data_IF_177170698273
#
_entry.id   IF_177170698273
#
_cell.length_a   1.000
_cell.length_b   1.000
_cell.length_c   1.000
_cell.angle_alpha   90.00
_cell.angle_beta   90.00
_cell.angle_gamma   90.00
#
_symmetry.space_group_name_H-M   'P 1'
#
loop_
_entity.id
_entity.type
_entity.pdbx_description
1 polymer ?
#
# COMPACT_ATOMS: atom_id res chain seq x y z
N UNK A 1 -23.29 2.96 7.35
CA UNK A 1 -23.43 2.07 7.17
C UNK A 1 -22.16 2.73 6.76
N UNK A 2 -21.54 3.16 6.58
CA UNK A 2 -20.52 3.24 6.18
C UNK A 2 -19.19 3.40 7.60
N UNK A 3 -19.06 2.62 8.14
CA UNK A 3 -17.89 3.02 9.30
C UNK A 3 -17.47 2.00 8.41
N UNK A 4 -17.41 1.13 8.28
CA UNK A 4 -16.51 0.41 7.58
C UNK A 4 -15.97 -0.28 8.45
N UNK A 5 -15.52 -1.39 8.04
CA UNK A 5 -15.02 -2.61 8.81
C UNK A 5 -13.54 -2.06 8.93
N UNK A 6 -13.11 -2.68 10.37
CA UNK A 6 -11.79 -2.14 10.75
C UNK A 6 -11.21 -3.66 10.28
N UNK A 7 -9.97 -3.67 9.86
CA UNK A 7 -8.77 -5.28 9.75
C UNK A 7 -7.59 -4.63 10.18
N UNK A 8 -7.43 -5.97 11.65
CA UNK A 8 -6.10 -5.53 12.33
C UNK A 8 -5.18 -6.04 11.05
N UNK A 9 -3.79 -5.35 11.74
CA UNK A 9 -2.60 -5.80 10.78
C UNK A 9 -2.51 -7.36 10.61
N UNK A 10 -3.03 -8.45 11.67
CA UNK A 10 -2.35 -9.85 11.55
C UNK A 10 -4.00 -10.24 10.31
N UNK A 11 -5.11 -9.41 10.42
CA UNK A 11 -6.01 -10.22 8.99
C UNK A 11 -5.65 -9.67 7.94
N UNK A 12 -5.01 -8.34 7.93
CA UNK A 12 -4.58 -8.04 6.71
C UNK A 12 -3.48 -8.47 5.90
N UNK A 13 -2.73 -8.92 7.09
CA UNK A 13 -1.07 -10.09 6.71
C UNK A 13 -1.65 -11.17 5.55
N UNK A 14 -2.83 -11.47 6.05
CA UNK A 14 -3.64 -12.91 5.73
C UNK A 14 -4.15 -12.55 4.81
N UNK A 15 -4.86 -11.72 4.34
CA UNK A 15 -6.01 -11.38 3.52
C UNK A 15 -4.87 -11.00 2.16
N UNK A 16 -3.51 -10.07 2.37
CA UNK A 16 -2.93 -9.84 1.18
C UNK A 16 -1.98 -10.41 1.01
N UNK A 17 -1.50 -11.24 1.89
CA UNK A 17 -0.13 -12.58 2.17
C UNK A 17 1.27 -11.46 1.84
N UNK A 18 1.16 -10.39 3.12
CA UNK A 18 2.09 -9.17 3.08
C UNK A 18 2.20 -9.78 4.50
N UNK A 19 3.52 -9.81 4.81
CA UNK A 19 4.28 -9.90 6.15
C UNK A 19 3.52 -8.86 7.26
N UNK A 20 3.07 -9.05 8.07
CA UNK A 20 3.20 -8.04 9.07
C UNK A 20 4.45 -7.01 9.47
N UNK A 21 5.71 -7.55 9.49
CA UNK A 21 6.61 -6.68 9.31
C UNK A 21 7.17 -5.97 8.24
N UNK A 22 6.69 -6.64 6.61
CA UNK A 22 6.29 -5.38 5.88
C UNK A 22 5.46 -4.65 6.18
N UNK A 23 4.11 -4.58 7.01
CA UNK A 23 3.37 -3.82 6.77
C UNK A 23 3.44 -2.96 7.57
N UNK A 24 4.44 -3.21 8.79
CA UNK A 24 5.04 -1.82 9.60
C UNK A 24 5.73 -0.99 9.00
N UNK A 25 6.57 -1.61 8.08
CA UNK A 25 7.43 -0.66 7.42
C UNK A 25 6.82 0.14 7.03
N UNK A 26 6.31 -0.25 5.50
CA UNK A 26 5.06 0.63 5.12
C UNK A 26 4.29 1.95 5.57
N UNK A 27 4.26 1.49 6.95
CA UNK A 27 3.38 2.49 7.82
C UNK A 27 4.59 3.33 8.27
N UNK A 28 5.88 3.26 8.50
CA UNK A 28 7.33 3.72 9.21
C UNK A 28 7.41 4.61 7.67
N UNK A 29 7.20 4.31 6.58
CA UNK A 29 8.24 5.27 5.42
C UNK A 29 6.67 6.06 4.18
N UNK A 30 5.35 5.87 5.45
CA UNK A 30 4.35 6.68 5.09
C UNK A 30 4.21 6.06 3.45
N UNK A 31 3.97 4.81 3.07
CA UNK A 31 3.45 4.59 1.90
C UNK A 31 2.34 3.88 2.11
N UNK A 32 2.08 3.12 3.44
CA UNK A 32 0.34 3.26 3.48
C UNK A 32 0.57 3.30 5.03
N UNK A 33 -0.35 4.30 5.32
CA UNK A 33 -0.54 4.28 6.93
C UNK A 33 -2.01 3.97 7.90
N UNK A 34 -2.11 3.09 8.29
CA UNK A 34 -3.14 2.74 9.37
C UNK A 34 -4.10 4.18 9.42
N UNK A 35 -5.47 3.51 8.74
CA UNK A 35 -6.23 4.54 8.84
C UNK A 35 -7.10 4.52 9.95
N UNK A 36 -6.54 3.52 11.12
CA UNK A 36 -7.13 3.75 12.53
C UNK A 36 -5.91 3.23 13.54
N UNK A 37 -5.66 3.85 14.75
CA UNK A 37 -4.62 3.24 15.52
C UNK A 37 -6.07 3.49 16.75
N UNK A 38 -5.53 2.26 17.84
CA UNK A 38 -6.19 2.83 19.10
C UNK A 38 -5.49 3.29 19.43
N UNK A 39 -5.79 4.43 20.19
CA UNK A 39 -4.89 4.87 21.74
C UNK A 39 -4.85 4.83 22.39
N UNK A 40 -5.27 3.39 23.30
CA UNK A 40 -4.62 3.19 24.39
C UNK A 40 -3.35 1.99 23.78
N UNK A 41 -3.63 1.37 23.06
CA UNK A 41 -2.93 -0.40 23.08
C UNK A 41 -2.14 0.14 21.77
N UNK A 42 -2.34 0.95 20.14
CA UNK A 42 -1.90 1.33 19.50
C UNK A 42 -1.88 0.67 18.58
N UNK A 43 -2.39 0.00 18.94
CA UNK A 43 -2.57 -1.38 17.53
C UNK A 43 -2.96 -0.63 16.59
N UNK A 44 -2.75 -1.11 15.37
CA UNK A 44 -3.41 -0.20 14.14
C UNK A 44 -4.10 -1.61 12.90
N UNK A 45 -4.98 -0.67 12.41
CA UNK A 45 -6.73 -0.95 12.05
C UNK A 45 -6.63 -0.26 10.77
N UNK A 46 -6.88 -1.58 9.32
CA UNK A 46 -6.95 -0.94 8.01
C UNK A 46 -8.09 -0.95 7.45
N UNK A 47 -8.81 0.05 6.73
CA UNK A 47 -10.02 -0.04 6.24
C UNK A 47 -9.76 -0.69 4.83
N UNK A 48 -11.00 -1.20 4.48
CA UNK A 48 -11.29 -2.40 3.16
C UNK A 48 -10.28 -1.77 2.09
N UNK A 49 -10.63 0.03 1.92
CA UNK A 49 -9.98 0.52 0.90
C UNK A 49 -8.14 0.46 1.03
N UNK A 50 -7.87 0.16 1.99
CA UNK A 50 -6.76 0.27 1.89
C UNK A 50 -6.00 -1.47 1.92
N UNK A 51 -7.05 -2.17 2.20
CA UNK A 51 -6.53 -3.73 1.66
C UNK A 51 -6.10 -3.39 -0.06
N UNK A 52 -7.35 -3.05 -0.49
CA UNK A 52 -6.82 -2.93 -2.10
C UNK A 52 -6.11 -2.12 -1.95
N UNK A 53 -5.75 -1.49 -1.84
CA UNK A 53 -3.99 -0.77 -1.89
C UNK A 53 -3.39 -1.08 -1.64
N UNK A 54 -3.13 -2.25 -1.11
CA UNK A 54 -1.87 -3.27 -0.61
C UNK A 54 -1.83 -4.45 -1.43
N UNK A 55 -3.03 -4.84 -1.51
CA UNK A 55 -2.82 -5.50 -2.63
C UNK A 55 -2.48 -5.41 -4.04
N UNK A 56 -2.61 -4.05 -4.67
CA UNK A 56 -2.37 -3.29 -5.65
C UNK A 56 -0.93 -3.31 -5.37
N UNK A 57 -0.58 -2.72 -4.47
CA UNK A 57 0.97 -2.81 -3.70
C UNK A 57 2.16 -3.79 -4.23
N UNK A 58 1.13 -4.85 -3.60
CA UNK A 58 2.21 -6.28 -4.04
C UNK A 58 2.38 -6.82 -5.27
N UNK A 59 1.07 -6.27 -6.16
CA UNK A 59 1.35 -6.79 -7.45
C UNK A 59 2.32 -5.96 -8.02
N UNK A 60 2.23 -4.68 -7.80
CA UNK A 60 3.39 -3.92 -8.60
C UNK A 60 4.95 -4.26 -8.12
N UNK A 61 5.19 -4.98 -6.80
CA UNK A 61 6.07 -5.28 -6.38
C UNK A 61 6.45 -6.14 -7.21
N UNK A 62 5.81 -7.35 -7.55
CA UNK A 62 5.91 -8.42 -7.90
C UNK A 62 6.57 -8.19 -9.02
N UNK A 63 6.27 -6.93 -9.63
CA UNK A 63 6.58 -6.77 -11.38
C UNK A 63 7.55 -6.08 -11.69
N UNK A 64 8.32 -5.37 -10.48
CA UNK A 64 9.35 -5.23 -10.32
C UNK A 64 9.48 -3.59 -9.74
N UNK A 65 8.63 -2.86 -9.60
CA UNK A 65 8.21 -1.53 -9.45
C UNK A 65 8.89 -1.22 -7.97
N UNK A 66 9.48 -0.13 -7.74
CA UNK A 66 10.01 0.41 -6.80
C UNK A 66 9.17 1.16 -6.01
N UNK A 67 9.78 1.04 -4.78
CA UNK A 67 8.20 1.66 -3.66
C UNK A 67 8.35 3.21 -3.39
N UNK A 68 9.52 3.59 -4.53
CA UNK A 68 9.45 5.07 -4.89
C UNK A 68 8.33 5.20 -5.98
N UNK A 69 8.36 4.07 -6.80
CA UNK A 69 7.42 4.43 -7.81
C UNK A 69 5.99 4.00 -7.48
N UNK A 70 5.84 3.11 -6.56
CA UNK A 70 4.95 2.60 -6.35
C UNK A 70 4.14 4.08 -5.48
N UNK A 71 4.58 4.71 -4.54
CA UNK A 71 4.08 5.73 -4.10
C UNK A 71 3.77 6.97 -4.59
N UNK A 72 3.97 7.11 -5.79
CA UNK A 72 3.92 8.06 -7.02
C UNK A 72 2.37 7.82 -7.33
N UNK A 73 2.36 6.03 -7.39
CA UNK A 73 1.17 5.95 -7.99
C UNK A 73 0.12 5.90 -7.44
N UNK A 74 0.00 5.80 -5.57
CA UNK A 74 -0.87 5.48 -4.91
C UNK A 74 -1.08 7.27 -4.60
N UNK A 75 -0.39 7.94 -4.51
CA UNK A 75 -0.44 9.50 -4.18
C UNK A 75 -1.23 9.90 -5.22
N UNK A 76 -1.91 9.39 -6.03
CA UNK A 76 -2.77 9.92 -7.09
C UNK A 76 -2.16 10.85 -8.23
N UNK A 77 -0.77 10.66 -8.03
CA UNK A 77 0.05 11.84 -9.46
C UNK A 77 -0.64 11.84 -10.53
N UNK A 78 -0.68 13.00 -11.35
CA UNK A 78 -1.42 13.21 -12.57
C UNK A 78 -1.28 11.97 -13.65
N UNK A 79 -1.98 11.84 -14.46
CA UNK A 79 -1.93 10.55 -15.56
C UNK A 79 -0.38 10.87 -16.11
N UNK A 80 -0.11 11.85 -16.55
CA UNK A 80 0.95 12.26 -17.03
C UNK A 80 2.45 11.84 -16.32
N UNK A 81 2.24 11.93 -14.62
CA UNK A 81 2.97 11.16 -13.77
C UNK A 81 3.30 9.70 -14.25
N UNK A 82 2.15 9.18 -14.22
CA UNK A 82 1.67 7.69 -14.16
C UNK A 82 2.52 7.38 -15.19
N UNK A 83 2.15 7.66 -16.73
CA UNK A 83 2.71 7.53 -17.68
C UNK A 83 4.13 7.66 -17.67
N UNK A 84 4.87 8.38 -16.91
CA UNK A 84 6.02 8.80 -17.32
C UNK A 84 6.82 7.11 -16.62
N UNK A 85 6.11 7.45 -15.34
CA UNK A 85 6.35 5.83 -14.57
C UNK A 85 6.42 4.84 -15.37
N UNK A 86 5.42 4.35 -15.95
CA UNK A 86 5.26 3.39 -16.69
C UNK A 86 6.43 3.29 -17.58
N UNK A 87 6.68 4.23 -18.34
CA UNK A 87 7.28 4.02 -19.68
C UNK A 87 8.89 4.04 -18.89
N UNK A 88 9.25 5.14 -18.35
CA UNK A 88 10.35 4.38 -17.51
C UNK A 88 10.75 2.98 -17.11
N UNK A 89 10.01 2.80 -16.72
CA UNK A 89 9.82 1.21 -16.06
C UNK A 89 9.89 0.50 -17.45
N UNK A 90 9.17 0.66 -18.50
CA UNK A 90 9.22 -0.38 -19.61
C UNK A 90 10.81 -0.07 -20.67
N UNK A 91 11.24 1.34 -20.37
CA UNK A 91 12.43 1.28 -21.01
C UNK A 91 13.84 0.49 -20.07
N UNK A 92 13.41 0.32 -18.99
CA UNK A 92 14.23 -0.54 -18.25
C UNK A 92 14.77 -1.71 -18.41
N UNK A 93 13.19 -2.45 -19.09
CA UNK A 93 13.03 -4.07 -18.85
C UNK A 93 13.39 -4.04 -20.70
N UNK A 94 13.32 -3.62 -21.73
CA UNK A 94 13.59 -3.32 -22.81
C UNK A 94 15.23 -3.34 -23.28
#
# INVERSE_FOLDING_TARGET
>A
MGQGYKFSIREVSEICNIPSKTLRYYDEIALVVPEFRDESSRYRYYSKDQIITLCIIRKLRKMGFSLKTIQCIIDGNTATDLERNIETKLDEIL
#
